data_IF_020185853340
#
_entry.id   IF_020185853340
#
_cell.length_a   1.000
_cell.length_b   1.000
_cell.length_c   1.000
_cell.angle_alpha   90.00
_cell.angle_beta   90.00
_cell.angle_gamma   90.00
#
_symmetry.space_group_name_H-M   'P 1'
#
loop_
_entity.id
_entity.type
_entity.pdbx_description
1 polymer ?
#
# COMPACT_ATOMS: atom_id res chain seq x y z
N UNK A 1 15.74 -23.78 -16.88
CA UNK A 1 14.47 -24.31 -16.67
C UNK A 1 13.02 -23.86 -16.37
N UNK A 2 12.75 -24.90 -15.02
CA UNK A 2 12.16 -24.59 -14.11
C UNK A 2 11.96 -23.38 -13.43
N UNK A 3 13.29 -22.83 -13.05
CA UNK A 3 13.73 -21.46 -12.22
C UNK A 3 12.95 -19.81 -13.00
N UNK A 4 13.44 -20.23 -14.61
CA UNK A 4 12.93 -19.28 -15.09
C UNK A 4 11.38 -18.77 -15.65
N UNK A 5 10.52 -20.06 -15.74
CA UNK A 5 9.31 -20.18 -15.57
C UNK A 5 8.89 -19.88 -13.88
N UNK A 6 8.99 -19.71 -12.56
CA UNK A 6 8.99 -19.75 -11.75
C UNK A 6 9.10 -18.17 -11.10
N UNK A 7 9.75 -17.47 -11.62
CA UNK A 7 10.05 -16.28 -11.53
C UNK A 7 9.11 -15.29 -12.65
N UNK A 8 9.21 -15.87 -13.72
CA UNK A 8 8.21 -15.12 -14.87
C UNK A 8 6.71 -15.02 -14.25
N UNK A 9 5.90 -16.54 -13.86
CA UNK A 9 4.95 -16.39 -12.96
C UNK A 9 4.41 -15.58 -11.72
N UNK A 10 5.60 -15.52 -10.90
CA UNK A 10 5.89 -14.85 -9.60
C UNK A 10 5.53 -13.01 -10.11
N UNK A 11 6.27 -12.85 -11.19
CA UNK A 11 6.28 -11.72 -11.86
C UNK A 11 5.66 -11.46 -12.25
N UNK A 12 4.66 -12.08 -13.13
CA UNK A 12 3.27 -11.58 -14.01
C UNK A 12 2.02 -11.52 -12.62
N UNK A 13 1.98 -12.37 -11.55
CA UNK A 13 1.08 -11.98 -10.56
C UNK A 13 1.23 -11.15 -10.05
N UNK A 14 2.17 -10.74 -9.59
CA UNK A 14 2.47 -9.46 -8.64
C UNK A 14 2.42 -8.26 -9.29
N UNK A 15 2.83 -8.20 -10.67
CA UNK A 15 2.39 -6.71 -11.58
C UNK A 15 0.79 -6.99 -11.68
N UNK A 16 -0.09 -8.14 -12.22
CA UNK A 16 -1.34 -8.41 -11.97
C UNK A 16 -2.46 -7.92 -10.40
N UNK A 17 -1.39 -8.01 -9.24
CA UNK A 17 -2.31 -8.07 -8.27
C UNK A 17 -1.85 -6.58 -7.50
N UNK A 18 -0.41 -6.15 -8.39
CA UNK A 18 -0.44 -4.42 -7.97
C UNK A 18 -1.63 -3.59 -9.32
N UNK A 19 -1.63 -3.53 -10.28
CA UNK A 19 -2.69 -3.21 -11.16
C UNK A 19 -4.19 -3.23 -10.68
N UNK A 20 -4.33 -4.72 -9.80
CA UNK A 20 -5.50 -4.79 -9.25
C UNK A 20 -6.06 -3.80 -8.30
N UNK A 21 -4.86 -3.83 -7.49
CA UNK A 21 -5.01 -2.99 -5.89
C UNK A 21 -5.53 -1.64 -6.52
N UNK A 22 -4.37 -0.97 -7.85
CA UNK A 22 -4.20 0.37 -7.63
C UNK A 22 -5.43 1.04 -8.98
N UNK A 23 -6.39 -0.50 -10.03
CA UNK A 23 -7.30 0.90 -10.28
C UNK A 23 -8.83 0.14 -10.11
N UNK A 24 -8.75 -1.31 -9.62
CA UNK A 24 -10.15 -1.90 -9.92
C UNK A 24 -10.68 -2.16 -7.97
N UNK A 25 -9.76 -1.87 -6.99
CA UNK A 25 -9.66 -2.16 -5.75
C UNK A 25 -10.46 -1.49 -5.16
N UNK A 26 -11.84 -1.87 -4.61
CA UNK A 26 -13.30 -0.74 -3.91
C UNK A 26 -12.35 0.68 -3.12
N UNK A 27 -11.02 0.16 -2.79
CA UNK A 27 -10.36 1.43 -1.96
C UNK A 27 -9.47 2.26 -2.68
N UNK A 28 -9.62 2.38 -4.09
CA UNK A 28 -8.69 2.85 -5.18
C UNK A 28 -9.29 4.38 -5.02
N UNK A 29 -10.46 4.72 -5.02
CA UNK A 29 -10.95 6.15 -4.78
C UNK A 29 -10.48 6.69 -3.39
N UNK A 30 -9.78 6.28 -2.73
CA UNK A 30 -9.38 7.13 -1.46
C UNK A 30 -8.17 7.09 -1.57
N UNK A 31 -7.63 8.50 -1.07
CA UNK A 31 -6.56 9.56 -1.97
C UNK A 31 -5.12 8.81 -0.68
N UNK A 32 -3.69 8.50 -1.57
CA UNK A 32 -2.58 7.77 -0.10
C UNK A 32 -1.53 7.75 -0.96
N UNK A 33 -0.50 7.38 -0.10
CA UNK A 33 0.78 7.10 -1.08
C UNK A 33 0.45 5.63 -1.50
N UNK A 34 1.35 5.92 -3.36
CA UNK A 34 0.56 4.61 -3.72
C UNK A 34 1.94 2.97 -3.21
N UNK A 35 2.32 3.44 -2.04
CA UNK A 35 3.50 1.77 -1.76
C UNK A 35 2.38 1.32 -0.84
N UNK A 36 1.47 2.19 -0.01
CA UNK A 36 0.62 1.93 0.81
C UNK A 36 -0.57 0.93 0.30
N UNK A 37 -1.16 1.54 -1.26
CA UNK A 37 -1.82 1.14 -1.68
C UNK A 37 -1.25 -0.65 -2.44
N UNK A 38 -0.21 -0.76 -2.51
CA UNK A 38 0.19 -2.12 -2.93
C UNK A 38 0.70 -2.85 -2.06
N UNK A 39 1.38 -2.52 -0.88
CA UNK A 39 1.76 -3.39 0.37
C UNK A 39 1.56 -2.56 1.29
N UNK A 40 1.62 -3.38 2.30
CA UNK A 40 2.05 -3.61 3.72
C UNK A 40 2.65 -2.69 4.56
N UNK A 41 4.21 -3.00 3.79
CA UNK A 41 5.76 -2.68 3.67
C UNK A 41 5.43 -1.06 4.17
N UNK A 42 4.58 -0.59 3.88
CA UNK A 42 4.33 1.55 4.77
C UNK A 42 4.21 1.29 5.68
N UNK A 43 3.08 0.21 5.87
CA UNK A 43 2.95 0.20 7.87
C UNK A 43 4.26 -0.60 8.69
N UNK A 44 4.72 -1.38 8.18
CA UNK A 44 6.13 -2.26 8.47
C UNK A 44 7.20 -0.98 9.08
N UNK A 45 7.67 -0.01 7.54
CA UNK A 45 8.37 0.93 7.24
C UNK A 45 8.55 1.94 8.39
N UNK A 46 7.09 2.71 8.95
CA UNK A 46 6.80 3.53 9.71
C UNK A 46 6.82 2.88 11.00
N UNK A 47 6.61 1.69 11.56
CA UNK A 47 6.47 0.86 12.29
C UNK A 47 7.80 0.71 13.06
N UNK A 48 8.21 -0.03 12.57
CA UNK A 48 9.76 -1.11 12.51
C UNK A 48 11.17 0.13 12.52
N UNK A 49 11.47 0.37 11.66
CA UNK A 49 12.77 1.09 10.77
C UNK A 49 12.29 2.92 11.47
N UNK A 50 11.02 2.96 11.55
CA UNK A 50 11.25 4.84 11.98
C UNK A 50 10.66 4.55 13.24
N UNK A 51 10.85 3.58 13.88
CA UNK A 51 10.47 3.30 15.57
C UNK A 51 8.87 3.80 16.54
N UNK A 52 7.66 3.49 15.43
CA UNK A 52 6.62 3.66 15.70
C UNK A 52 5.91 5.04 15.51
N UNK A 53 6.55 5.70 14.35
CA UNK A 53 6.32 7.01 13.53
C UNK A 53 4.58 7.23 12.95
N UNK A 54 4.22 5.65 12.70
CA UNK A 54 3.19 5.64 11.89
C UNK A 54 2.14 6.35 12.18
N UNK A 55 1.83 6.96 13.52
CA UNK A 55 0.20 7.69 13.91
C UNK A 55 1.10 9.14 13.53
N UNK A 56 2.04 9.52 13.61
CA UNK A 56 2.15 10.62 13.59
C UNK A 56 2.28 10.70 11.63
N UNK A 57 2.78 10.11 11.25
CA UNK A 57 2.31 9.90 9.52
C UNK A 57 1.24 9.83 8.91
N UNK A 58 0.38 8.91 9.35
CA UNK A 58 -1.26 8.90 9.16
C UNK A 58 -1.65 10.44 9.71
N UNK A 59 -1.23 11.26 10.94
CA UNK A 59 -1.67 12.46 10.80
C UNK A 59 -1.30 13.49 9.75
N UNK A 60 -0.10 13.48 9.90
CA UNK A 60 0.31 14.33 8.56
C UNK A 60 -0.66 13.87 7.12
N UNK A 61 -0.52 12.91 6.79
CA UNK A 61 -1.39 11.88 5.25
C UNK A 61 -2.76 12.66 5.89
N UNK A 62 -3.32 12.69 6.77
CA UNK A 62 -4.96 13.44 7.15
C UNK A 62 -4.64 15.02 6.58
N UNK A 63 -3.64 15.56 7.19
CA UNK A 63 -3.75 16.59 6.69
C UNK A 63 -3.50 17.47 4.95
N UNK A 64 -2.87 16.01 4.76
CA UNK A 64 -2.57 16.11 3.26
C UNK A 64 -3.64 15.92 2.27
N UNK A 65 -4.41 15.12 2.29
CA UNK A 65 -4.88 13.92 1.56
C UNK A 65 -6.56 14.12 2.19
N UNK A 66 -7.17 14.87 3.58
CA UNK A 66 -8.20 14.97 4.26
C UNK A 66 -8.67 14.03 4.90
N UNK A 67 -9.52 13.55 5.26
CA UNK A 67 -10.07 12.87 5.90
C UNK A 67 -9.92 11.48 6.44
N UNK A 68 -9.93 10.89 5.04
CA UNK A 68 -10.13 9.64 4.48
C UNK A 68 -8.84 9.15 3.78
N UNK A 69 -8.07 7.99 4.73
CA UNK A 69 -6.90 7.85 3.59
C UNK A 69 -6.66 6.68 3.21
N UNK A 70 -5.97 5.99 2.27
CA UNK A 70 -5.51 4.84 2.27
C UNK A 70 -4.18 4.43 2.67
N UNK A 71 -3.88 3.63 3.80
CA UNK A 71 -2.71 3.35 4.25
C UNK A 71 -2.02 1.51 4.06
N UNK A 72 -2.74 0.84 3.54
CA UNK A 72 -2.99 -0.02 3.25
C UNK A 72 -3.59 -0.48 2.01
N UNK A 73 -3.14 -1.74 1.34
CA UNK A 73 -3.73 -2.47 0.35
C UNK A 73 -5.24 -2.89 0.72
N UNK A 74 -5.44 -3.17 1.63
CA UNK A 74 -7.02 -3.80 2.61
C UNK A 74 -7.52 -2.35 3.68
N UNK A 75 -6.48 -1.21 3.74
CA UNK A 75 -6.69 -0.87 4.44
C UNK A 75 -6.93 0.86 4.66
N UNK A 76 -7.71 1.59 4.85
CA UNK A 76 -7.91 3.13 5.06
C UNK A 76 -8.26 2.90 6.40
N UNK A 77 -7.85 4.35 6.78
CA UNK A 77 -7.63 5.18 8.43
C UNK A 77 -8.67 6.13 7.71
N UNK A 78 -9.36 6.77 8.72
CA UNK A 78 -10.55 7.69 9.01
C UNK A 78 -9.36 8.47 9.94
N UNK A 79 -9.48 10.17 10.10
CA UNK A 79 -8.98 10.87 11.26
C UNK A 79 -9.11 11.08 12.24
#
# INVERSE_FOLDING_TARGET
MLYILLTSLIFSYLTGLGLYRLFFHPLHRYPGPVIAALTDLYEVYHNIVRGGGLVTEIERLHQLYGPVVRTGPNTARLS
#
